data_IF_746780786199
#
_entry.id   IF_746780786199
#
_cell.length_a   1.000
_cell.length_b   1.000
_cell.length_c   1.000
_cell.angle_alpha   90.00
_cell.angle_beta   90.00
_cell.angle_gamma   90.00
#
_symmetry.space_group_name_H-M   'P 1'
#
loop_
_entity.id
_entity.type
_entity.pdbx_description
1 polymer ?
#
# COMPACT_ATOMS: atom_id res chain seq x y z
N UNK A 1 10.06 -58.95 -26.54
CA UNK A 1 10.72 -57.74 -25.32
C UNK A 1 10.23 -56.50 -25.41
N UNK A 2 9.40 -55.94 -25.03
CA UNK A 2 8.55 -54.46 -25.18
C UNK A 2 10.09 -54.17 -23.71
N UNK A 3 10.38 -52.47 -23.47
CA UNK A 3 10.98 -52.11 -22.57
C UNK A 3 10.15 -51.41 -22.15
N UNK A 4 10.18 -51.75 -20.34
CA UNK A 4 9.62 -51.62 -19.62
C UNK A 4 9.81 -49.78 -19.62
N UNK A 5 8.94 -48.89 -19.65
CA UNK A 5 8.59 -47.26 -19.16
C UNK A 5 9.26 -47.42 -18.01
N UNK A 6 10.41 -47.18 -17.45
CA UNK A 6 11.24 -46.92 -16.46
C UNK A 6 11.07 -45.37 -16.12
N UNK A 7 9.46 -44.54 -15.85
CA UNK A 7 9.66 -43.34 -15.26
C UNK A 7 10.91 -42.84 -14.38
N UNK A 8 11.83 -41.80 -15.06
CA UNK A 8 12.69 -41.60 -14.20
C UNK A 8 12.37 -41.09 -13.01
N UNK A 9 12.67 -41.76 -11.96
CA UNK A 9 12.37 -41.64 -10.44
C UNK A 9 13.29 -40.37 -9.94
N UNK A 10 14.54 -40.21 -10.16
CA UNK A 10 15.37 -39.16 -10.22
C UNK A 10 14.75 -37.37 -10.98
N UNK A 11 14.09 -37.70 -11.84
CA UNK A 11 13.47 -36.60 -12.32
C UNK A 11 12.50 -36.29 -11.95
N UNK A 12 11.32 -36.94 -11.71
CA UNK A 12 10.11 -36.76 -10.55
C UNK A 12 11.03 -35.92 -9.37
N UNK A 13 11.57 -36.65 -8.69
CA UNK A 13 11.89 -35.78 -7.02
C UNK A 13 12.76 -34.41 -7.65
N UNK A 14 13.74 -34.22 -8.88
CA UNK A 14 13.95 -32.91 -8.72
C UNK A 14 12.89 -31.89 -8.86
N UNK A 15 11.49 -32.08 -9.91
CA UNK A 15 10.17 -31.10 -10.34
C UNK A 15 9.30 -31.12 -9.02
N UNK A 16 9.58 -32.03 -8.16
CA UNK A 16 8.95 -31.89 -6.48
C UNK A 16 9.62 -30.85 -6.04
N UNK A 17 10.91 -31.20 -5.36
CA UNK A 17 11.50 -30.42 -5.08
C UNK A 17 11.75 -28.87 -5.28
N UNK A 18 11.71 -28.43 -6.89
CA UNK A 18 11.59 -27.30 -7.16
C UNK A 18 10.04 -26.56 -6.75
N UNK A 19 9.27 -27.27 -7.05
CA UNK A 19 7.54 -27.28 -6.28
C UNK A 19 7.61 -26.55 -5.38
N UNK A 20 8.40 -27.70 -4.42
CA UNK A 20 7.84 -27.17 -3.31
C UNK A 20 8.82 -26.00 -2.32
N UNK A 21 10.01 -26.00 -2.95
CA UNK A 21 10.78 -24.77 -2.56
C UNK A 21 10.55 -23.40 -2.90
N UNK A 22 9.55 -23.91 -4.61
CA UNK A 22 9.13 -22.43 -5.14
C UNK A 22 7.67 -21.89 -4.01
N UNK A 23 7.00 -22.97 -3.38
CA UNK A 23 5.49 -23.24 -2.74
C UNK A 23 6.18 -22.11 -1.54
N UNK A 24 7.50 -22.34 -0.88
CA UNK A 24 7.56 -22.02 0.32
C UNK A 24 8.04 -20.77 -0.13
N UNK A 25 9.18 -19.92 -1.10
CA UNK A 25 9.52 -18.60 -1.92
C UNK A 25 8.12 -18.08 -1.40
N UNK A 26 7.13 -18.31 -2.10
CA UNK A 26 6.10 -17.95 -2.53
C UNK A 26 4.77 -17.60 -0.87
N UNK A 27 4.89 -18.63 -0.27
CA UNK A 27 4.15 -18.18 0.91
C UNK A 27 5.04 -17.21 1.90
N UNK A 28 6.14 -17.61 1.63
CA UNK A 28 7.34 -16.47 2.61
C UNK A 28 7.00 -15.52 2.36
N UNK A 29 6.99 -14.66 0.95
CA UNK A 29 6.93 -13.62 0.51
C UNK A 29 5.32 -13.21 0.87
N UNK A 30 4.60 -14.17 0.63
CA UNK A 30 3.08 -13.28 1.28
C UNK A 30 2.73 -13.26 1.95
N UNK A 31 3.13 -14.06 2.96
CA UNK A 31 3.17 -13.79 4.40
C UNK A 31 3.45 -12.48 4.86
N UNK A 32 4.75 -12.43 4.36
CA UNK A 32 5.77 -10.94 4.52
C UNK A 32 4.94 -9.69 4.03
N UNK A 33 4.71 -9.91 2.66
CA UNK A 33 3.09 -8.54 2.36
C UNK A 33 2.48 -8.50 3.56
N UNK A 34 1.32 -9.49 3.90
CA UNK A 34 0.18 -9.53 4.44
C UNK A 34 0.36 -9.00 5.95
N UNK A 35 1.61 -9.52 6.97
CA UNK A 35 1.99 -8.64 7.92
C UNK A 35 2.32 -7.25 7.91
N UNK A 36 2.76 -6.59 6.90
CA UNK A 36 3.34 -5.32 6.53
C UNK A 36 3.21 -4.54 5.90
N UNK A 37 1.84 -4.73 5.43
CA UNK A 37 0.76 -3.94 4.33
C UNK A 37 -0.58 -4.46 4.53
N UNK A 38 -1.49 -3.21 4.98
CA UNK A 38 -3.01 -3.32 5.12
C UNK A 38 -3.65 -2.93 3.54
N UNK A 39 -5.00 -3.33 3.06
CA UNK A 39 -5.56 -2.79 2.26
C UNK A 39 -6.60 -2.05 2.51
N UNK A 40 -6.50 -1.05 2.14
CA UNK A 40 -7.72 0.19 2.77
C UNK A 40 -8.23 0.88 1.88
N UNK A 41 -9.90 0.64 2.20
CA UNK A 41 -10.77 1.08 0.63
C UNK A 41 -11.04 2.11 1.44
N UNK A 42 -10.78 3.57 0.38
CA UNK A 42 -11.25 5.20 0.55
C UNK A 42 -12.63 5.20 0.56
N UNK A 43 -13.67 5.91 1.09
CA UNK A 43 -14.76 5.82 1.13
C UNK A 43 -15.23 7.21 1.04
N UNK A 44 -14.30 8.25 1.59
CA UNK A 44 -13.95 9.74 1.80
C UNK A 44 -13.58 10.85 0.23
N UNK A 45 -14.33 11.78 0.13
CA UNK A 45 -13.60 12.88 -0.95
C UNK A 45 -12.51 14.18 -0.21
N UNK A 46 -11.84 13.61 0.90
CA UNK A 46 -11.14 14.64 1.59
C UNK A 46 -9.45 14.78 1.01
N UNK A 47 -9.89 13.72 0.69
CA UNK A 47 -8.02 13.72 -0.29
C UNK A 47 -8.05 13.95 -1.56
N UNK A 48 -9.43 14.12 -2.11
CA UNK A 48 -9.32 14.63 -3.79
C UNK A 48 -8.27 15.84 -3.59
N UNK A 49 -7.79 15.80 -4.94
CA UNK A 49 -7.76 14.69 -6.13
C UNK A 49 -6.86 14.02 -5.81
N UNK A 50 -5.79 13.70 -4.76
CA UNK A 50 -5.11 12.91 -4.59
C UNK A 50 -5.51 11.57 -4.89
N UNK A 51 -6.00 11.23 -3.76
CA UNK A 51 -6.91 9.83 -3.08
C UNK A 51 -8.40 10.41 -3.42
N UNK A 52 -9.05 9.49 -4.32
CA UNK A 52 -10.50 9.36 -4.23
C UNK A 52 -11.29 8.23 -3.55
N UNK A 53 -12.74 9.06 -3.21
CA UNK A 53 -13.38 7.51 -3.09
C UNK A 53 -13.80 6.65 -3.83
N UNK A 54 -13.85 5.47 -3.31
CA UNK A 54 -13.90 4.07 -4.20
C UNK A 54 -12.75 3.24 -4.33
N UNK A 55 -11.28 3.75 -4.32
CA UNK A 55 -10.24 3.87 -4.51
C UNK A 55 -9.41 3.01 -3.22
N UNK A 56 -8.68 1.65 -3.57
CA UNK A 56 -7.94 1.24 -2.64
C UNK A 56 -6.35 1.44 -2.54
N UNK A 57 -6.41 1.97 -1.21
CA UNK A 57 -4.75 2.22 -1.34
C UNK A 57 -4.15 0.71 -0.54
N UNK A 58 -2.84 1.38 -0.93
CA UNK A 58 -1.70 0.47 0.26
C UNK A 58 -1.19 1.22 1.02
N UNK A 59 -1.32 0.24 2.90
CA UNK A 59 -0.61 0.82 3.92
C UNK A 59 -0.04 0.38 4.04
N UNK A 60 1.12 0.62 4.28
CA UNK A 60 2.44 -0.03 5.12
C UNK A 60 2.13 0.44 6.98
N UNK A 61 2.15 -0.51 7.55
CA UNK A 61 1.81 -0.86 9.06
C UNK A 61 2.93 0.19 10.05
N UNK A 62 2.44 1.08 10.38
CA UNK A 62 4.01 2.01 11.54
C UNK A 62 3.81 1.46 12.49
N UNK A 63 4.29 0.18 12.68
CA UNK A 63 4.29 -0.87 13.95
C UNK A 63 6.01 -0.68 14.54
N UNK A 64 6.95 -0.05 13.64
CA UNK A 64 8.76 0.07 13.70
C UNK A 64 8.82 1.38 13.94
N UNK A 65 8.45 2.65 14.04
CA UNK A 65 8.51 3.72 13.99
C UNK A 65 9.39 4.49 12.81
N UNK A 66 8.89 3.66 12.38
CA UNK A 66 9.45 4.76 10.65
C UNK A 66 8.61 6.26 10.42
N UNK A 67 10.05 6.61 10.32
CA UNK A 67 9.61 8.55 10.71
C UNK A 67 8.41 9.21 9.55
N UNK A 68 7.58 9.34 10.01
CA UNK A 68 6.44 10.16 9.30
C UNK A 68 7.53 11.82 8.54
N UNK A 69 7.46 11.45 7.48
CA UNK A 69 7.54 13.00 6.55
C UNK A 69 6.39 14.39 6.44
N UNK A 70 6.52 15.13 6.50
CA UNK A 70 5.56 16.32 5.83
C UNK A 70 5.21 16.06 4.94
N UNK A 71 4.24 16.23 4.13
CA UNK A 71 3.33 15.33 2.76
C UNK A 71 3.13 14.10 2.94
N UNK A 72 3.55 13.41 3.41
CA UNK A 72 2.83 11.96 3.73
C UNK A 72 1.68 11.68 3.88
N UNK A 73 0.91 10.65 3.16
CA UNK A 73 -0.32 10.03 3.93
C UNK A 73 -0.82 9.21 4.55
N UNK A 74 -1.48 9.62 4.99
CA UNK A 74 -1.61 8.41 6.58
C UNK A 74 -3.09 8.07 6.77
N UNK A 75 -3.70 6.98 7.22
CA UNK A 75 -4.48 6.67 7.48
C UNK A 75 -4.21 6.86 9.57
N UNK A 76 -5.53 7.13 9.96
CA UNK A 76 -5.22 7.88 11.14
C UNK A 76 -6.61 7.32 12.03
N UNK A 77 -6.57 6.68 13.04
CA UNK A 77 -7.88 6.25 14.03
C UNK A 77 -8.65 7.47 14.37
N UNK A 78 -9.75 7.37 14.12
CA UNK A 78 -10.65 8.70 14.66
C UNK A 78 -10.05 9.45 15.93
N UNK A 79 -9.93 8.16 17.07
CA UNK A 79 -10.24 8.77 18.64
C UNK A 79 -8.55 9.15 18.65
N UNK A 80 -7.96 9.47 17.74
CA UNK A 80 -6.65 10.53 17.76
C UNK A 80 -6.79 11.58 18.34
N UNK A 81 -8.68 12.26 17.95
CA UNK A 81 -8.86 13.19 18.88
C UNK A 81 -10.19 12.95 19.61
N UNK A 82 -9.90 13.81 20.58
CA UNK A 82 -11.01 13.29 21.80
C UNK A 82 -12.07 13.16 21.86
N UNK A 83 -12.24 14.55 20.58
CA UNK A 83 -14.01 14.88 20.74
C UNK A 83 -14.58 13.76 19.64
N UNK A 84 -13.81 12.95 18.60
CA UNK A 84 -14.35 12.28 17.66
C UNK A 84 -14.60 11.10 18.35
N UNK A 85 -16.03 10.44 17.59
CA UNK A 85 -16.36 9.31 17.76
C UNK A 85 -15.35 8.06 17.50
N UNK A 86 -14.91 6.97 18.47
CA UNK A 86 -13.92 6.34 18.24
C UNK A 86 -14.77 5.32 17.34
N UNK A 87 -13.77 4.36 16.23
CA UNK A 87 -14.09 3.21 15.18
C UNK A 87 -14.37 3.52 14.46
N UNK A 88 -13.93 4.91 13.84
CA UNK A 88 -13.97 5.22 11.98
C UNK A 88 -12.33 5.62 11.83
N UNK A 89 -11.92 5.64 11.12
CA UNK A 89 -10.73 5.92 10.07
C UNK A 89 -10.65 7.40 9.38
N UNK A 90 -9.83 7.89 9.43
CA UNK A 90 -9.21 9.03 8.64
C UNK A 90 -8.46 8.69 7.50
N UNK A 91 -8.12 9.44 6.36
CA UNK A 91 -7.38 9.41 5.57
C UNK A 91 -6.70 10.98 5.55
N UNK A 92 -5.70 11.29 5.86
CA UNK A 92 -4.93 12.56 5.94
C UNK A 92 -3.67 13.04 5.26
N UNK A 93 -3.40 13.81 4.94
CA UNK A 93 -1.62 14.11 5.22
C UNK A 93 -0.92 14.82 6.38
N UNK A 94 0.06 14.41 6.38
CA UNK A 94 0.86 14.95 7.50
C UNK A 94 1.47 16.12 6.79
N UNK A 95 0.88 17.23 7.67
CA UNK A 95 0.91 19.03 7.25
C UNK A 95 2.37 18.96 8.26
N UNK A 96 2.40 18.67 9.47
CA UNK A 96 3.44 18.80 10.07
C UNK A 96 4.20 17.78 10.85
N UNK A 97 5.53 17.37 11.37
CA UNK A 97 5.43 16.71 12.30
C UNK A 97 6.40 16.98 13.74
N UNK A 98 6.60 16.09 14.35
CA UNK A 98 7.63 16.41 15.52
C UNK A 98 8.81 17.32 15.30
N UNK A 99 8.56 18.36 16.47
CA UNK A 99 9.27 19.58 15.73
C UNK A 99 9.29 20.93 15.07
N UNK A 100 8.60 20.47 13.85
CA UNK A 100 8.19 21.69 13.20
C UNK A 100 7.04 22.64 13.34
N UNK A 101 7.12 23.90 13.39
CA UNK A 101 6.30 24.78 13.17
C UNK A 101 4.76 24.92 11.95
N UNK A 102 3.87 25.00 12.16
CA UNK A 102 2.98 25.04 10.78
C UNK A 102 1.83 26.11 11.28
N UNK A 103 1.86 26.95 10.21
CA UNK A 103 1.30 28.52 10.54
C UNK A 103 0.48 28.20 9.12
N UNK A 104 -1.09 29.02 9.63
CA UNK A 104 -1.92 29.12 8.57
C UNK A 104 -2.42 30.72 8.76
N UNK A 105 -2.32 31.74 7.71
CA UNK A 105 -1.65 31.09 6.32
C UNK A 105 -0.96 32.32 5.76
N UNK A 106 -0.25 32.19 4.52
CA UNK A 106 -0.20 32.85 3.52
C UNK A 106 -1.37 33.88 2.93
N UNK A 107 -0.59 35.05 2.19
CA UNK A 107 -1.92 36.07 1.86
C UNK A 107 -2.65 35.06 0.54
N UNK A 108 -1.71 33.90 -0.10
CA UNK A 108 -2.47 32.90 -0.81
C UNK A 108 -3.75 31.55 -0.33
N UNK A 109 -3.70 32.20 0.82
CA UNK A 109 -4.40 31.12 2.02
C UNK A 109 -3.19 29.60 2.04
N UNK A 110 -2.32 29.53 1.73
CA UNK A 110 -1.35 28.34 2.39
C UNK A 110 -1.07 28.13 3.61
N UNK A 111 -0.61 26.84 3.75
CA UNK A 111 0.40 26.69 5.42
C UNK A 111 1.45 26.47 5.25
N UNK A 112 2.52 27.13 5.95
CA UNK A 112 3.76 26.76 5.71
C UNK A 112 4.15 25.90 7.34
N UNK A 113 4.93 25.82 7.09
CA UNK A 113 6.06 24.94 7.87
C UNK A 113 7.02 24.93 8.12
N UNK A 114 8.00 25.57 9.13
CA UNK A 114 9.23 25.94 9.37
C UNK A 114 9.51 27.35 8.53
N UNK A 115 8.29 28.62 7.93
CA UNK A 115 8.36 29.52 7.03
C UNK A 115 8.43 29.27 5.42
N UNK A 116 8.45 28.02 5.07
CA UNK A 116 8.17 27.50 3.88
C UNK A 116 6.90 27.03 3.80
N UNK A 117 6.36 26.92 2.38
CA UNK A 117 5.21 26.79 1.97
C UNK A 117 6.07 24.73 1.23
N UNK A 118 5.34 24.06 2.00
CA UNK A 118 5.45 22.71 1.37
C UNK A 118 4.07 21.55 0.93
N UNK A 119 3.15 22.64 1.01
CA UNK A 119 1.63 21.97 0.08
C UNK A 119 2.03 21.55 -1.25
N UNK A 120 1.76 20.39 -1.78
CA UNK A 120 1.48 20.12 -2.95
C UNK A 120 0.36 21.21 -3.67
N UNK A 121 0.91 21.10 -5.16
CA UNK A 121 -0.48 21.86 -5.98
C UNK A 121 -1.67 21.25 -6.09
N UNK A 122 -1.54 20.28 -5.60
CA UNK A 122 -2.97 19.80 -5.85
C UNK A 122 -4.22 19.91 -5.03
N UNK A 123 -3.69 21.01 -3.49
CA UNK A 123 -4.56 21.56 -2.57
C UNK A 123 -5.40 22.28 -3.21
N UNK A 124 -6.80 22.23 -2.54
CA UNK A 124 -8.21 22.86 -2.93
C UNK A 124 -8.46 23.41 -1.73
N UNK A 125 -9.41 23.92 -1.78
CA UNK A 125 -10.26 24.77 -0.57
C UNK A 125 -9.52 25.68 0.41
N UNK A 126 -8.33 26.24 0.10
CA UNK A 126 -7.86 27.14 0.63
C UNK A 126 -9.10 28.41 0.34
N UNK A 127 -9.43 29.09 1.64
CA UNK A 127 -10.60 30.12 1.88
C UNK A 127 -9.89 31.19 2.37
N UNK A 128 -9.81 32.85 1.91
CA UNK A 128 -9.75 33.65 2.78
C UNK A 128 -10.87 33.35 4.03
N UNK A 129 -10.30 33.42 5.36
CA UNK A 129 -11.41 33.22 6.34
C UNK A 129 -10.83 31.89 7.25
N UNK A 130 -9.93 30.99 6.42
CA UNK A 130 -9.19 29.92 7.62
C UNK A 130 -8.89 30.22 8.86
N UNK A 131 -9.63 29.51 10.31
CA UNK A 131 -8.37 30.03 11.14
C UNK A 131 -7.17 30.38 11.41
N UNK A 132 -6.43 31.32 11.89
CA UNK A 132 -5.38 31.63 11.99
C UNK A 132 -5.01 30.33 13.11
N UNK A 133 -3.56 29.90 13.00
CA UNK A 133 -3.17 29.10 13.92
C UNK A 133 -1.82 29.47 13.84
N UNK A 134 -1.21 29.10 14.64
CA UNK A 134 0.85 28.54 14.64
C UNK A 134 0.94 27.69 15.59
N UNK A 135 1.39 26.21 15.22
CA UNK A 135 1.46 25.59 16.09
C UNK A 135 2.58 24.25 16.02
N UNK A 136 3.36 24.77 17.00
CA UNK A 136 4.96 23.17 17.38
C UNK A 136 4.45 22.56 17.63
N UNK A 137 4.54 21.51 16.61
CA UNK A 137 4.35 19.80 16.61
C UNK A 137 4.82 19.50 17.83
N UNK A 138 4.61 18.73 19.18
CA UNK A 138 5.32 17.86 20.03
C UNK A 138 5.43 17.04 19.57
N UNK A 139 6.79 16.33 20.29
CA UNK A 139 7.18 15.51 19.86
C UNK A 139 6.35 14.17 20.06
N UNK A 140 6.39 13.08 19.07
CA UNK A 140 5.76 11.93 19.17
C UNK A 140 4.18 11.75 19.09
N UNK A 141 3.74 13.12 17.87
CA UNK A 141 2.34 14.11 17.69
C UNK A 141 3.12 14.45 15.96
N UNK A 142 1.75 14.41 15.57
CA UNK A 142 1.62 15.00 13.63
C UNK A 142 0.78 16.23 14.13
N UNK A 143 1.04 16.80 12.95
CA UNK A 143 -0.46 17.43 12.40
C UNK A 143 -0.98 17.17 11.38
N UNK A 144 -2.21 16.97 10.96
CA UNK A 144 -3.22 16.03 9.80
C UNK A 144 -4.13 17.25 9.21
N UNK A 145 -3.55 17.23 7.51
CA UNK A 145 -4.60 18.32 7.27
C UNK A 145 -5.25 17.24 6.08
N UNK A 146 -6.57 17.41 5.16
CA UNK A 146 -6.79 16.88 4.02
C UNK A 146 -6.34 17.89 2.92
N UNK A 147 -6.51 16.96 1.90
CA UNK A 147 -6.45 17.93 0.77
C UNK A 147 -7.46 18.84 0.06
N UNK A 148 -8.79 18.68 0.75
CA UNK A 148 -9.90 19.48 0.32
C UNK A 148 -10.14 20.17 1.68
N UNK A 149 -9.40 21.41 1.70
CA UNK A 149 -9.46 22.02 2.82
C UNK A 149 -10.44 22.62 2.84
N UNK A 150 -11.63 22.68 2.24
CA UNK A 150 -13.12 23.19 2.32
C UNK A 150 -13.58 22.26 3.10
N UNK A 151 -13.42 21.48 3.04
CA UNK A 151 -14.46 19.86 3.91
C UNK A 151 -13.64 18.80 4.51
N UNK A 152 -12.28 18.99 4.82
CA UNK A 152 -11.67 18.21 5.85
C UNK A 152 -12.42 18.94 6.96
N UNK A 153 -12.54 17.92 8.09
CA UNK A 153 -12.23 17.67 10.03
C UNK A 153 -10.99 17.69 9.66
N UNK A 154 -10.40 18.00 9.89
CA UNK A 154 -8.68 17.69 9.88
C UNK A 154 -8.26 18.56 11.29
N UNK A 155 -6.68 18.61 11.53
CA UNK A 155 -6.21 19.34 12.65
C UNK A 155 -6.57 20.79 13.44
N UNK A 156 -6.98 21.52 12.08
CA UNK A 156 -7.20 22.66 12.30
C UNK A 156 -8.80 22.85 12.98
N UNK A 157 -9.58 21.62 12.74
CA UNK A 157 -11.03 21.79 13.78
C UNK A 157 -10.80 21.50 15.19
N UNK A 158 -9.83 21.33 15.80
CA UNK A 158 -9.41 20.42 16.99
C UNK A 158 -8.59 21.36 17.56
N UNK A 159 -7.95 22.58 17.06
CA UNK A 159 -7.23 23.37 17.74
C UNK A 159 -7.07 23.38 19.25
N UNK A 160 -8.29 23.48 19.85
CA UNK A 160 -8.77 23.16 21.34
C UNK A 160 -7.78 22.04 21.79
N UNK A 161 -7.69 21.01 21.35
CA UNK A 161 -6.90 19.68 21.80
C UNK A 161 -5.26 19.39 21.51
N UNK A 162 -4.57 19.85 22.18
CA UNK A 162 -3.04 19.95 21.80
C UNK A 162 -2.82 20.13 20.57
N UNK A 163 -3.35 21.54 20.67
CA UNK A 163 -2.82 22.48 19.18
C UNK A 163 -3.59 21.98 18.06
N UNK A 164 -4.88 20.62 18.16
CA UNK A 164 -5.13 19.80 16.78
C UNK A 164 -4.27 18.76 16.71
N UNK A 165 -3.25 18.40 17.57
CA UNK A 165 -2.20 17.31 16.98
C UNK A 165 -2.68 16.01 17.50
N UNK A 166 -2.44 14.98 16.86
CA UNK A 166 -2.61 13.71 16.83
C UNK A 166 -1.42 12.98 17.26
N UNK A 167 -1.73 12.18 18.49
CA UNK A 167 -0.24 11.28 18.33
C UNK A 167 -0.06 10.26 17.27
N UNK A 168 0.91 9.74 16.94
CA UNK A 168 1.65 8.97 16.16
C UNK A 168 1.24 7.58 16.79
N UNK A 169 1.13 6.86 18.16
CA UNK A 169 -0.35 5.86 18.40
C UNK A 169 -1.37 5.60 17.87
N UNK A 170 -1.98 6.75 17.41
CA UNK A 170 -3.28 7.05 16.90
C UNK A 170 -2.80 6.65 15.24
N UNK A 171 -1.94 7.00 14.60
CA UNK A 171 -2.00 6.81 13.02
C UNK A 171 -1.46 4.75 12.71
N UNK A 172 -2.77 4.28 11.69
CA UNK A 172 -1.93 2.81 11.43
C UNK A 172 -1.32 2.58 10.75
N UNK A 173 -0.74 3.49 9.98
CA UNK A 173 -0.43 3.16 8.55
C UNK A 173 0.09 4.21 7.92
N UNK A 174 1.10 4.16 6.76
CA UNK A 174 1.76 5.55 5.78
C UNK A 174 1.19 4.77 4.16
N UNK A 175 0.35 5.95 3.61
CA UNK A 175 -0.31 5.13 2.64
C UNK A 175 0.94 5.30 1.71
N UNK A 176 1.09 4.20 1.02
CA UNK A 176 3.07 3.67 0.20
C UNK A 176 1.91 3.65 -1.79
N UNK A 177 1.04 3.18 -1.84
CA UNK A 177 0.55 3.19 -3.02
C UNK A 177 -1.17 3.36 -2.98
N UNK A 178 -1.30 3.57 -4.19
CA UNK A 178 -2.92 3.81 -4.93
C UNK A 178 -3.02 2.32 -6.16
N UNK A 179 -3.94 1.44 -6.10
CA UNK A 179 -4.03 0.54 -6.32
C UNK A 179 -5.58 0.94 -7.75
N UNK A 180 -4.96 0.90 -8.83
CA UNK A 180 -5.73 1.19 -9.85
C UNK A 180 -6.77 0.13 -9.94
N UNK A 181 -7.79 0.36 -10.45
CA UNK A 181 -8.57 -1.02 -10.88
C UNK A 181 -8.29 -1.82 -11.39
N UNK A 182 -8.11 -3.38 -11.77
CA UNK A 182 -7.62 -4.43 -12.44
C UNK A 182 -8.43 -3.52 -14.02
N UNK A 183 -7.48 -3.62 -15.29
CA UNK A 183 -8.09 -2.21 -16.57
C UNK A 183 -7.86 -1.02 -16.77
N UNK A 184 -7.15 -0.64 -15.55
CA UNK A 184 -7.02 1.03 -15.70
C UNK A 184 -5.17 1.09 -15.39
N UNK A 185 -4.93 2.13 -16.63
CA UNK A 185 -3.96 2.47 -16.72
C UNK A 185 -3.73 3.87 -15.85
N UNK A 186 -3.62 4.08 -14.49
CA UNK A 186 -3.45 4.92 -13.72
C UNK A 186 -1.65 4.94 -13.63
N UNK A 187 -1.32 5.83 -14.53
CA UNK A 187 0.51 6.27 -14.43
C UNK A 187 0.81 7.06 -13.66
N UNK A 188 1.88 6.77 -13.13
CA UNK A 188 2.42 7.79 -11.94
C UNK A 188 2.20 9.43 -12.04
N UNK A 189 0.71 9.94 -11.57
CA UNK A 189 0.76 11.38 -11.11
C UNK A 189 1.51 11.55 -10.12
N UNK A 190 2.84 12.37 -10.37
CA UNK A 190 4.09 12.71 -9.93
C UNK A 190 3.42 14.09 -8.95
N UNK A 191 2.59 14.68 -9.38
CA UNK A 191 1.62 16.20 -9.18
C UNK A 191 0.75 15.98 -7.87
N UNK A 192 0.41 14.76 -7.36
CA UNK A 192 -0.53 14.44 -6.59
C UNK A 192 0.19 14.02 -4.69
N UNK A 193 1.21 14.45 -4.88
CA UNK A 193 2.30 14.72 -3.69
C UNK A 193 1.90 13.16 -2.52
N UNK A 194 1.43 12.01 -3.21
CA UNK A 194 1.21 10.80 -2.74
C UNK A 194 2.49 10.32 -3.22
N UNK A 195 3.60 9.88 -1.80
CA UNK A 195 5.14 9.16 -2.06
C UNK A 195 4.74 7.76 -3.01
N UNK A 196 3.89 7.63 -4.45
CA UNK A 196 4.41 6.20 -4.71
C UNK A 196 5.76 6.01 -5.03
N UNK A 197 6.31 5.75 -3.85
CA UNK A 197 7.41 5.11 -3.81
C UNK A 197 6.93 3.56 -3.90
N UNK A 198 7.14 2.82 -5.26
CA UNK A 198 7.27 1.57 -4.75
C UNK A 198 8.04 0.21 -4.63
N UNK A 199 9.48 1.41 -3.66
CA UNK A 199 10.42 0.60 -3.55
C UNK A 199 10.16 1.62 -1.60
N UNK A 200 9.10 0.68 -0.65
CA UNK A 200 8.99 1.28 0.47
C UNK A 200 10.66 1.70 0.74
N UNK A 201 10.99 2.72 1.59
CA UNK A 201 12.33 3.04 2.12
C UNK A 201 12.67 1.55 2.58
N UNK A 202 12.15 0.85 3.34
CA UNK A 202 13.12 -0.16 3.74
C UNK A 202 13.03 -1.35 3.22
N UNK A 203 12.94 -1.01 1.60
CA UNK A 203 12.97 -2.22 0.68
C UNK A 203 12.26 -3.61 1.04
N UNK A 204 11.45 -3.75 1.84
CA UNK A 204 10.56 -5.18 2.11
C UNK A 204 9.61 -5.37 1.20
N UNK A 205 8.68 -4.37 0.64
CA UNK A 205 7.92 -4.86 -0.59
C UNK A 205 9.00 -5.05 -1.71
N UNK A 206 10.23 -4.84 -2.13
CA UNK A 206 10.87 -5.64 -3.06
C UNK A 206 11.37 -7.17 -2.95
N UNK A 207 11.82 -7.01 -1.68
CA UNK A 207 12.11 -8.22 -1.40
C UNK A 207 11.10 -9.52 -1.22
N UNK A 208 9.92 -9.23 -0.67
CA UNK A 208 8.59 -9.84 -0.40
C UNK A 208 8.32 -10.10 -2.07
N UNK A 209 8.14 -9.56 -2.56
CA UNK A 209 7.50 -9.58 -4.27
C UNK A 209 8.30 -9.92 -4.67
N UNK A 210 9.70 -9.99 -5.08
CA UNK A 210 10.89 -10.86 -5.45
C UNK A 210 10.39 -12.41 -4.89
N UNK A 211 10.53 -12.65 -3.61
CA UNK A 211 10.21 -13.94 -3.13
C UNK A 211 8.84 -14.42 -3.98
N UNK A 212 7.58 -13.98 -4.09
CA UNK A 212 6.52 -14.16 -4.54
C UNK A 212 6.50 -14.37 -6.59
N UNK A 213 7.27 -14.17 -7.00
CA UNK A 213 7.97 -14.05 -8.34
C UNK A 213 8.31 -15.15 -8.40
N UNK A 214 9.64 -15.65 -8.03
CA UNK A 214 10.42 -16.52 -8.02
C UNK A 214 9.98 -17.90 -7.43
N UNK A 215 9.01 -17.61 -6.98
CA UNK A 215 7.59 -18.64 -6.04
C UNK A 215 6.46 -19.27 -7.17
N UNK A 216 6.46 -17.95 -7.75
CA UNK A 216 5.11 -18.47 -9.05
C UNK A 216 6.30 -18.87 -10.02
N UNK A 217 7.50 -18.37 -10.62
CA UNK A 217 7.79 -18.66 -11.91
C UNK A 217 8.49 -20.66 -11.90
N UNK A 218 8.39 -20.40 -10.73
CA UNK A 218 9.24 -22.18 -10.23
C UNK A 218 8.28 -22.87 -10.17
N UNK A 219 6.91 -22.89 -9.57
CA UNK A 219 5.63 -23.16 -9.55
C UNK A 219 5.27 -23.85 -11.28
N UNK A 220 5.01 -22.61 -11.73
CA UNK A 220 4.84 -22.71 -13.01
C UNK A 220 5.70 -23.58 -13.73
N UNK A 221 7.05 -23.38 -13.85
CA UNK A 221 8.20 -24.43 -14.07
C UNK A 221 8.05 -25.76 -13.97
N UNK A 222 7.57 -26.03 -12.53
CA UNK A 222 7.28 -27.53 -12.05
C UNK A 222 6.21 -28.22 -12.77
N UNK A 223 5.43 -27.51 -12.64
CA UNK A 223 4.08 -27.60 -13.19
C UNK A 223 4.09 -27.81 -14.78
N UNK A 224 4.54 -27.29 -15.50
CA UNK A 224 4.77 -27.52 -17.44
C UNK A 224 5.62 -28.68 -17.57
N UNK A 225 6.80 -28.94 -16.79
CA UNK A 225 7.44 -30.30 -16.58
C UNK A 225 6.45 -31.04 -16.22
N UNK A 226 6.31 -31.55 -15.31
CA UNK A 226 4.86 -32.44 -14.32
C UNK A 226 3.98 -33.02 -16.12
N UNK A 227 3.45 -31.79 -16.45
CA UNK A 227 2.42 -32.14 -17.29
C UNK A 227 2.67 -32.66 -18.31
N UNK A 228 4.07 -32.05 -19.32
CA UNK A 228 4.87 -32.85 -20.36
C UNK A 228 5.94 -34.41 -19.61
N UNK A 229 5.93 -34.86 -18.59
CA UNK A 229 6.06 -35.75 -18.12
C UNK A 229 5.14 -36.56 -18.10
N UNK A 230 3.79 -36.67 -17.98
CA UNK A 230 2.78 -37.74 -18.44
C UNK A 230 2.51 -38.95 -19.23
N UNK A 231 2.38 -39.70 -18.81
CA UNK A 231 2.56 -40.97 -19.72
C UNK A 231 1.39 -40.67 -20.73
N UNK A 232 1.77 -40.54 -22.27
CA UNK A 232 0.15 -41.07 -23.15
C UNK A 232 -0.37 -41.87 -22.54
N UNK A 233 -2.09 -41.72 -22.14
CA UNK A 233 -2.71 -43.40 -22.00
C UNK A 233 -2.73 -44.39 -22.82
N UNK A 234 -2.56 -45.47 -22.21
CA UNK A 234 -2.40 -46.98 -23.14
C UNK A 234 -3.93 -46.99 -23.41
N UNK A 235 -4.73 -46.74 -24.86
CA UNK A 235 -6.01 -46.79 -25.18
C UNK A 235 -6.62 -46.18 -26.39
N UNK A 236 -5.66 -45.87 -27.62
CA UNK A 236 -6.45 -44.89 -28.55
C UNK A 236 -5.37 -45.78 -29.56
N UNK A 237 -5.74 -46.86 -29.69
CA UNK A 237 -5.34 -47.43 -31.58
C UNK A 237 -5.33 -48.92 -30.91
N UNK A 238 -6.21 -49.50 -31.89
CA UNK A 238 -6.56 -49.47 -33.32
C UNK A 238 -7.85 -50.66 -33.58
N UNK A 239 -9.18 -50.13 -34.14
CA UNK A 239 -9.86 -50.98 -34.65
C UNK A 239 -9.38 -51.78 -36.42
N UNK A 240 -9.01 -52.71 -36.72
CA UNK A 240 -8.72 -53.36 -37.64
C UNK A 240 -9.76 -53.60 -37.95
N UNK A 241 -9.62 -53.00 -39.27
CA UNK A 241 -10.57 -52.74 -40.93
C UNK A 241 -10.29 -54.50 -41.10
N UNK A 242 -11.28 -55.38 -41.13
CA UNK A 242 -11.51 -56.51 -41.49
C UNK A 242 -11.70 -56.70 -42.61
N UNK A 243 -11.04 -56.86 -43.75
CA UNK A 243 -11.63 -57.48 -45.16
C UNK A 243 -12.23 -59.18 -44.76
N UNK A 244 -13.59 -59.68 -45.65
CA UNK A 244 -13.87 -60.58 -45.81
C UNK A 244 -15.06 -60.65 -46.70
#
# INVERSE_FOLDING_TARGET
>A
MAPINTVDKSATRRYVTIAVVSLVLLLAGSVLLALRYDLYPVQTTVMDPAVGRGQQVLVASQTNGAQLRTGDVVVVASDGWADEPAGMDYILRVGAVAGDTILCCTDAGKVTVDGAVKEPPTITGDAPGAPAFNVKVPDGRVFLLGDRRDIARDSRAHLGLDGGTVPLSAVKGRVVAKLAPPGSVSGLDSGTGVSVNPLDPDGTYLYAAVLVLLGLIGLVYALVRALKARPRRPGESAVPVATG
#
